data_IF_312421579081
#
_entry.id   IF_312421579081
#
_cell.length_a   1.000
_cell.length_b   1.000
_cell.length_c   1.000
_cell.angle_alpha   90.00
_cell.angle_beta   90.00
_cell.angle_gamma   90.00
#
_symmetry.space_group_name_H-M   'P 1'
#
loop_
_entity.id
_entity.type
_entity.pdbx_description
1 polymer ?
#
# COMPACT_ATOMS: atom_id res chain seq x y z
N UNK A 1 4.07 -9.66 20.60
CA UNK A 1 4.04 -7.70 20.37
C UNK A 1 3.01 -6.98 20.71
N UNK A 2 1.74 -7.77 20.06
CA UNK A 2 0.43 -6.65 20.11
C UNK A 2 0.17 -6.18 21.84
N UNK A 3 0.14 -7.36 22.41
CA UNK A 3 0.14 -6.78 24.01
C UNK A 3 1.03 -5.25 24.73
N UNK A 4 1.71 -5.32 24.28
CA UNK A 4 2.74 -4.24 25.01
C UNK A 4 2.14 -2.71 24.08
N UNK A 5 1.44 -2.54 22.91
CA UNK A 5 1.51 -1.78 22.34
C UNK A 5 0.39 -0.56 22.70
N UNK A 6 -0.64 -0.94 24.15
CA UNK A 6 -1.32 -0.35 24.69
C UNK A 6 -0.86 0.72 25.82
N UNK A 7 0.13 0.30 26.08
CA UNK A 7 1.36 1.44 26.52
C UNK A 7 2.42 2.33 25.76
N UNK A 8 2.51 1.76 24.48
CA UNK A 8 3.04 2.97 23.42
C UNK A 8 2.42 3.82 23.25
N UNK A 9 0.90 4.25 23.06
CA UNK A 9 -0.15 4.96 22.92
C UNK A 9 -0.93 5.14 24.35
N UNK A 10 -0.58 6.65 24.35
CA UNK A 10 -1.41 7.06 25.44
C UNK A 10 -3.21 6.77 25.45
N UNK A 11 -3.46 5.60 25.21
CA UNK A 11 -5.16 5.42 25.29
C UNK A 11 -5.39 4.28 26.32
N UNK A 12 -6.63 4.22 26.71
CA UNK A 12 -6.86 2.48 27.40
C UNK A 12 -6.80 1.45 26.56
N UNK A 13 -7.08 0.22 27.25
CA UNK A 13 -6.78 -0.99 26.45
C UNK A 13 -8.24 -1.05 25.87
N UNK A 14 -9.23 -0.73 26.16
CA UNK A 14 -10.30 -1.25 25.32
C UNK A 14 -10.74 0.11 24.05
N UNK A 15 -10.12 1.42 24.51
CA UNK A 15 -10.24 2.43 23.24
C UNK A 15 -8.82 1.51 22.11
N UNK A 16 -7.80 0.91 23.02
CA UNK A 16 -6.93 0.62 21.46
C UNK A 16 -7.63 -0.53 20.74
N UNK A 17 -8.18 -1.41 21.72
CA UNK A 17 -8.99 -2.86 21.19
C UNK A 17 -9.72 -2.70 20.33
N UNK A 18 -10.44 -1.48 20.69
CA UNK A 18 -11.60 -1.29 19.71
C UNK A 18 -11.51 -0.36 18.46
N UNK A 19 -10.12 0.79 17.95
CA UNK A 19 -9.89 1.12 16.89
C UNK A 19 -8.40 0.57 16.62
N UNK A 20 -7.32 -0.06 17.09
CA UNK A 20 -6.07 -0.71 16.37
C UNK A 20 -6.12 -1.23 16.17
N UNK A 21 -6.95 -2.60 16.74
CA UNK A 21 -6.88 -4.05 16.68
C UNK A 21 -7.64 -4.69 15.08
N UNK A 22 -8.99 -3.86 14.61
CA UNK A 22 -9.50 -3.73 13.60
C UNK A 22 -8.46 -3.47 12.08
N UNK A 23 -7.56 -2.22 12.52
CA UNK A 23 -6.63 -2.59 11.34
C UNK A 23 -5.70 -3.16 11.63
N UNK A 24 -5.02 -3.84 12.44
CA UNK A 24 -4.26 -4.78 11.87
C UNK A 24 -4.87 -6.19 11.76
N UNK A 25 -5.93 -6.67 11.81
CA UNK A 25 -6.47 -7.95 11.11
C UNK A 25 -6.67 -7.78 9.34
N UNK A 26 -6.65 -6.52 9.06
CA UNK A 26 -7.09 -6.00 7.34
C UNK A 26 -5.77 -6.47 6.82
N UNK A 27 -6.50 -7.74 5.90
CA UNK A 27 -5.39 -7.71 5.05
C UNK A 27 -5.46 -7.21 3.59
N UNK A 28 -4.34 -6.20 3.64
CA UNK A 28 -4.50 -4.90 2.86
C UNK A 28 -4.32 -5.32 1.69
N UNK A 29 -2.83 -6.26 1.40
CA UNK A 29 -1.80 -7.19 0.32
C UNK A 29 -1.90 -8.77 0.76
N UNK A 30 -1.88 -9.47 -0.93
CA UNK A 30 -1.14 -10.77 -0.33
C UNK A 30 -0.09 -10.96 -0.50
N UNK A 31 0.72 -12.63 0.12
CA UNK A 31 1.84 -12.81 0.11
C UNK A 31 2.67 -12.58 -1.19
N UNK A 32 3.57 -12.10 -1.17
CA UNK A 32 4.61 -12.12 -2.72
C UNK A 32 3.91 -10.51 -3.30
N UNK A 33 3.93 -10.10 -2.63
CA UNK A 33 3.25 -8.19 -3.36
C UNK A 33 4.19 -7.37 -2.67
N UNK A 34 4.96 -6.66 -3.29
CA UNK A 34 5.55 -5.12 -3.00
C UNK A 34 4.07 -4.16 -2.24
N UNK A 35 3.72 -4.19 -1.20
CA UNK A 35 2.76 -3.09 -0.99
C UNK A 35 3.09 -1.53 -0.51
N UNK A 36 2.56 -0.68 -1.05
CA UNK A 36 2.32 0.94 -1.31
C UNK A 36 1.58 1.30 -0.01
N UNK A 37 2.13 1.42 1.04
CA UNK A 37 1.13 1.76 2.42
C UNK A 37 0.89 3.05 2.23
N UNK A 38 1.63 4.08 2.06
CA UNK A 38 1.34 5.12 1.94
C UNK A 38 1.76 6.08 0.44
N UNK A 39 1.41 6.91 -0.40
CA UNK A 39 1.63 7.57 -0.95
C UNK A 39 1.39 8.92 -0.76
N UNK A 40 1.81 10.18 -0.53
CA UNK A 40 1.20 11.26 -0.62
C UNK A 40 2.13 12.81 -1.45
N UNK A 41 1.50 13.15 -1.99
CA UNK A 41 2.14 14.67 -2.50
C UNK A 41 1.03 16.01 -1.70
N UNK A 42 2.03 17.03 -1.45
CA UNK A 42 1.14 18.05 -0.72
C UNK A 42 0.62 18.66 -2.19
N UNK A 43 -0.80 19.23 -1.60
CA UNK A 43 -1.75 19.96 -2.54
C UNK A 43 -1.18 20.71 -3.66
N UNK A 44 -0.11 21.62 -3.08
CA UNK A 44 0.70 22.72 -3.88
C UNK A 44 1.49 22.22 -4.66
N UNK A 45 1.96 20.95 -4.76
CA UNK A 45 3.15 20.14 -5.42
C UNK A 45 2.18 19.17 -6.34
N UNK A 46 0.95 19.07 -6.10
CA UNK A 46 0.21 17.91 -7.08
C UNK A 46 -0.20 18.36 -8.84
N UNK A 47 -0.36 17.74 -9.75
CA UNK A 47 -0.38 17.72 -10.97
C UNK A 47 1.31 17.95 -11.59
N UNK A 48 2.02 18.31 -11.10
CA UNK A 48 3.79 18.00 -11.56
C UNK A 48 4.15 16.91 -11.86
N UNK A 49 2.84 16.01 -11.79
CA UNK A 49 4.13 14.50 -12.43
C UNK A 49 4.69 13.61 -11.19
N UNK A 50 4.68 14.21 -9.66
CA UNK A 50 5.59 13.66 -8.87
C UNK A 50 4.86 12.50 -8.31
N UNK A 51 3.25 12.48 -8.19
CA UNK A 51 3.00 11.51 -7.64
C UNK A 51 3.22 9.99 -8.81
N UNK A 52 3.66 10.13 -9.98
CA UNK A 52 3.98 9.59 -11.24
C UNK A 52 5.28 8.88 -10.56
N UNK A 53 5.95 9.94 -10.49
CA UNK A 53 7.51 9.57 -10.16
C UNK A 53 8.21 8.37 -8.96
N UNK A 54 6.97 8.89 -7.96
CA UNK A 54 7.26 8.28 -7.09
C UNK A 54 6.05 6.16 -7.10
N UNK A 55 5.08 6.38 -8.39
CA UNK A 55 4.70 5.02 -8.30
C UNK A 55 5.63 4.49 -9.01
N UNK A 56 6.44 4.56 -10.45
CA UNK A 56 7.60 4.72 -10.83
C UNK A 56 8.98 4.36 -10.21
N UNK A 57 9.28 4.76 -8.79
CA UNK A 57 10.20 4.41 -8.13
C UNK A 57 9.40 3.47 -7.62
N UNK A 58 8.26 2.92 -7.00
CA UNK A 58 8.24 1.87 -6.25
C UNK A 58 8.17 0.75 -6.68
N UNK A 59 7.65 0.57 -8.67
CA UNK A 59 7.49 -0.42 -9.13
C UNK A 59 9.09 -0.69 -9.33
N UNK A 60 10.37 0.20 -9.98
CA UNK A 60 11.82 -0.39 -9.85
C UNK A 60 12.37 -1.28 -8.69
N UNK A 61 11.54 -0.44 -7.22
CA UNK A 61 12.01 -1.16 -6.18
C UNK A 61 11.53 -2.78 -6.51
N UNK A 62 10.33 -2.51 -6.03
CA UNK A 62 9.48 -4.06 -6.65
C UNK A 62 10.49 -5.26 -7.32
N UNK A 63 10.59 -4.26 -8.50
CA UNK A 63 11.44 -5.35 -9.32
C UNK A 63 13.09 -6.09 -9.02
N UNK A 64 13.70 -4.71 -8.67
CA UNK A 64 14.77 -5.17 -7.86
C UNK A 64 14.97 -5.89 -6.62
N UNK A 65 13.92 -6.19 -6.28
CA UNK A 65 13.64 -7.42 -4.84
C UNK A 65 13.00 -9.00 -5.58
N UNK A 66 12.72 -9.43 -7.17
CA UNK A 66 11.90 -10.02 -7.68
C UNK A 66 10.62 -10.17 -7.64
N UNK A 67 10.24 -8.75 -7.50
CA UNK A 67 8.59 -9.15 -6.90
C UNK A 67 7.98 -8.53 -8.03
N UNK A 68 7.39 -9.49 -8.55
CA UNK A 68 6.36 -9.14 -10.02
C UNK A 68 4.85 -8.72 -9.76
N UNK A 69 4.62 -8.87 -7.75
CA UNK A 69 3.20 -7.87 -8.20
C UNK A 69 3.41 -6.72 -6.79
N UNK A 70 2.84 -5.52 -7.33
CA UNK A 70 2.92 -4.62 -6.44
C UNK A 70 1.45 -3.71 -6.66
N UNK A 71 0.76 -4.16 -5.15
CA UNK A 71 -0.27 -3.22 -4.51
C UNK A 71 -0.50 -2.58 -3.74
N UNK A 72 -1.45 -1.58 -3.20
CA UNK A 72 -2.30 -0.88 -2.62
C UNK A 72 -3.49 -0.78 -2.64
N UNK A 73 -3.59 0.38 -1.70
CA UNK A 73 -5.42 0.28 -1.00
C UNK A 73 -6.27 2.21 -1.38
N UNK A 74 -7.08 1.77 -2.34
CA UNK A 74 -7.32 3.70 -2.32
C UNK A 74 -8.81 3.48 -1.95
N UNK A 75 -9.47 5.31 -1.18
CA UNK A 75 -10.80 4.82 -1.37
C UNK A 75 -11.38 5.52 -2.10
N UNK A 76 -12.60 4.87 -2.43
CA UNK A 76 -13.51 5.16 -3.28
C UNK A 76 -14.02 6.22 -4.37
N UNK A 77 -13.65 7.40 -3.25
CA UNK A 77 -14.08 8.79 -3.55
C UNK A 77 -12.48 9.62 -3.99
N UNK A 78 -11.47 9.31 -3.78
CA UNK A 78 -10.09 9.38 -4.56
C UNK A 78 -10.50 9.46 -5.76
N UNK A 79 -10.77 9.99 -6.63
CA UNK A 79 -11.11 9.75 -8.22
C UNK A 79 -9.68 10.52 -8.84
N UNK A 80 -9.19 11.22 -8.14
CA UNK A 80 -7.32 11.66 -8.68
C UNK A 80 -6.90 10.23 -8.51
N UNK A 81 -6.22 9.75 -7.38
CA UNK A 81 -5.26 8.81 -6.94
C UNK A 81 -5.99 7.43 -7.82
N UNK A 82 -7.10 6.98 -8.06
CA UNK A 82 -8.08 6.04 -8.71
C UNK A 82 -7.38 6.23 -10.44
N UNK A 83 -7.59 7.83 -11.29
CA UNK A 83 -6.88 7.62 -12.41
C UNK A 83 -5.70 8.27 -12.58
N UNK A 84 -4.60 8.28 -11.19
CA UNK A 84 -3.10 7.97 -11.60
C UNK A 84 -2.76 6.46 -11.39
N UNK A 85 -3.52 5.61 -10.43
CA UNK A 85 -3.11 4.46 -10.43
C UNK A 85 -3.46 3.99 -11.76
N UNK A 86 -4.33 3.83 -12.42
CA UNK A 86 -5.03 3.24 -13.78
C UNK A 86 -4.36 3.35 -14.72
N UNK A 87 -3.84 4.76 -15.11
CA UNK A 87 -2.42 5.30 -15.94
C UNK A 87 -1.14 4.64 -15.42
N UNK A 88 -1.03 4.15 -14.63
CA UNK A 88 0.17 3.13 -14.10
C UNK A 88 0.11 1.65 -13.81
N UNK A 89 -1.33 1.42 -14.95
CA UNK A 89 -1.03 -0.09 -14.99
C UNK A 89 -2.44 -0.59 -13.63
N UNK A 90 -2.31 -0.17 -12.65
CA UNK A 90 -3.22 -0.81 -11.92
C UNK A 90 -4.13 -1.19 -12.20
N UNK A 91 -4.99 -2.60 -11.62
CA UNK A 91 -6.88 -2.43 -12.26
C UNK A 91 -6.82 -3.29 -10.61
N UNK A 92 -8.52 -2.66 -10.55
CA UNK A 92 -9.09 -2.97 -9.12
C UNK A 92 -9.09 -4.62 -8.99
N UNK A 93 -8.69 -4.98 -8.14
CA UNK A 93 -8.49 -6.64 -7.65
C UNK A 93 -9.91 -6.75 -6.48
N UNK A 94 -10.57 -5.97 -6.24
CA UNK A 94 -11.60 -6.34 -4.77
C UNK A 94 -11.79 -5.04 -3.91
N UNK A 95 -12.84 -5.15 -2.74
CA UNK A 95 -13.09 -4.20 -1.99
C UNK A 95 -12.74 -4.79 -0.80
N UNK A 96 -12.25 -3.55 0.44
CA UNK A 96 -12.06 -4.15 1.58
C UNK A 96 -12.38 -3.00 2.42
N UNK A 97 -12.93 -3.46 4.06
CA UNK A 97 -13.32 -2.77 4.78
C UNK A 97 -11.92 -2.40 6.00
N UNK A 98 -11.39 -1.60 6.48
CA UNK A 98 -10.48 -1.26 7.69
C UNK A 98 -11.04 -0.06 8.48
N UNK A 99 -11.09 -0.30 9.79
CA UNK A 99 -11.73 0.46 10.63
C UNK A 99 -12.90 1.28 10.22
N UNK A 100 -13.86 0.20 9.78
CA UNK A 100 -15.30 0.85 9.27
C UNK A 100 -15.04 2.12 8.06
N UNK A 101 -13.79 1.84 7.37
CA UNK A 101 -13.39 2.56 6.20
C UNK A 101 -13.57 1.62 4.80
N UNK A 102 -14.49 2.04 3.93
CA UNK A 102 -14.36 1.13 2.38
C UNK A 102 -13.31 1.58 1.71
N UNK A 103 -11.98 0.68 0.62
CA UNK A 103 -11.01 0.63 0.35
C UNK A 103 -11.30 -0.18 -1.13
N UNK A 104 -10.76 0.19 -2.60
CA UNK A 104 -10.46 -0.49 -3.25
C UNK A 104 -9.09 -1.04 -3.07
N UNK A 105 -8.77 -2.41 -3.05
CA UNK A 105 -7.63 -3.08 -3.48
C UNK A 105 -7.27 -2.82 -4.78
N UNK A 106 -6.14 -2.35 -5.27
CA UNK A 106 -5.58 -2.34 -6.46
C UNK A 106 -4.25 -2.99 -6.54
N UNK A 107 -4.00 -4.00 -8.11
CA UNK A 107 -2.73 -4.54 -7.98
C UNK A 107 -2.50 -4.08 -9.36
N UNK A 108 -1.06 -4.34 -9.36
CA UNK A 108 -0.28 -4.66 -11.09
C UNK A 108 0.88 -5.18 -11.47
N UNK A 109 0.66 -6.20 -12.01
CA UNK A 109 1.37 -6.86 -12.75
C UNK A 109 2.66 -6.33 -13.34
N UNK A 110 4.24 -6.36 -12.70
CA UNK A 110 4.93 -5.44 -13.41
C UNK A 110 5.82 -6.93 -13.80
N UNK A 111 6.23 -6.76 -15.56
CA UNK A 111 6.79 -7.86 -16.23
C UNK A 111 7.95 -7.75 -15.71
N UNK A 112 8.81 -9.34 -15.40
CA UNK A 112 10.61 -8.97 -15.27
C UNK A 112 10.86 -8.68 -16.22
N UNK A 113 11.69 -7.67 -16.35
CA UNK A 113 12.78 -7.56 -17.55
C UNK A 113 14.01 -8.01 -16.75
N UNK A 114 14.55 -9.59 -17.51
CA UNK A 114 15.56 -9.84 -17.18
C UNK A 114 15.70 -10.55 -16.05
N UNK A 115 15.96 -12.24 -15.96
CA UNK A 115 16.95 -12.98 -15.30
C UNK A 115 16.05 -13.15 -13.37
N UNK A 116 15.17 -13.66 -13.54
CA UNK A 116 15.03 -14.40 -11.80
C UNK A 116 16.23 -14.86 -11.49
N UNK A 117 16.22 -14.60 -10.32
CA UNK A 117 16.75 -15.44 -9.13
C UNK A 117 16.08 -15.27 -7.74
N UNK A 118 15.51 -16.55 -7.54
CA UNK A 118 14.54 -16.37 -6.54
C UNK A 118 15.16 -16.40 -5.19
N UNK A 119 14.76 -15.39 -4.13
CA UNK A 119 15.14 -14.64 -3.06
C UNK A 119 13.91 -14.93 -1.92
N UNK A 120 13.73 -14.85 -1.20
CA UNK A 120 12.61 -14.76 -0.32
C UNK A 120 11.54 -13.91 0.18
N UNK A 121 10.40 -13.43 -0.29
CA UNK A 121 9.74 -12.56 0.03
C UNK A 121 9.77 -11.52 0.92
N UNK A 122 10.21 -10.48 0.89
CA UNK A 122 10.55 -9.53 2.34
C UNK A 122 9.57 -8.60 2.23
N UNK A 123 8.23 -8.91 3.25
CA UNK A 123 7.51 -7.27 3.50
C UNK A 123 8.26 -5.71 3.40
N UNK A 124 8.27 -5.55 2.43
CA UNK A 124 9.16 -3.68 2.72
C UNK A 124 7.93 -3.09 2.45
N UNK A 125 7.35 -2.54 3.96
CA UNK A 125 6.63 -0.61 4.26
C UNK A 125 7.52 0.11 3.22
N UNK A 126 7.03 0.55 2.43
CA UNK A 126 7.43 1.97 1.82
C UNK A 126 6.72 3.08 2.44
N UNK A 127 7.29 3.59 3.62
CA UNK A 127 6.61 5.35 3.60
C UNK A 127 7.15 5.90 2.38
N UNK A 128 6.41 6.77 1.78
CA UNK A 128 7.45 8.14 0.89
C UNK A 128 6.60 9.21 1.46
N UNK A 129 7.08 10.09 1.72
CA UNK A 129 7.03 11.96 2.51
C UNK A 129 6.75 12.47 1.32
#
# INVERSE_FOLDING_TARGET
MVEKLPKLYKSDAKDYQRKVVPMLKTKEAEPGEYYIDSLAVYPQYRACGIGSKLLKAAALKSHKLGISKISLIVKPENKGALKLYKKHGYSVRGKLKQAGTNFLSMVNLINPTGKSSSKKALFSKLLLF
#
